data_IF_835535337259
#
_entry.id   IF_835535337259
#
_cell.length_a   1.000
_cell.length_b   1.000
_cell.length_c   1.000
_cell.angle_alpha   90.00
_cell.angle_beta   90.00
_cell.angle_gamma   90.00
#
_symmetry.space_group_name_H-M   'P 1'
#
loop_
_entity.id
_entity.type
_entity.pdbx_description
1 polymer ?
#
# COMPACT_ATOMS: atom_id res chain seq x y z
N UNK A 1 -6.26 23.80 -2.31
CA UNK A 1 -7.27 22.72 -1.74
C UNK A 1 -6.13 21.19 -0.86
N UNK A 2 -6.85 21.75 0.11
CA UNK A 2 -6.49 20.40 1.11
C UNK A 2 -7.30 19.29 1.31
N UNK A 3 -7.33 17.94 1.16
CA UNK A 3 -6.79 17.28 1.71
C UNK A 3 -6.17 16.12 1.22
N UNK A 4 -5.55 15.12 2.41
CA UNK A 4 -5.88 13.54 1.54
C UNK A 4 -5.90 13.03 3.96
N UNK A 5 -7.10 13.31 3.85
CA UNK A 5 -7.71 12.56 5.20
C UNK A 5 -6.99 13.21 6.74
N UNK A 6 -7.36 14.70 6.63
CA UNK A 6 -7.55 15.51 8.24
C UNK A 6 -8.91 16.45 7.77
N UNK A 7 -9.49 16.48 8.98
CA UNK A 7 -10.70 17.37 9.28
C UNK A 7 -9.75 18.87 9.86
N UNK A 8 -8.94 18.43 10.62
CA UNK A 8 -8.01 20.06 10.66
C UNK A 8 -6.91 20.38 9.81
N UNK A 9 -6.53 21.38 9.58
CA UNK A 9 -5.77 21.74 8.83
C UNK A 9 -4.11 22.05 9.53
N UNK A 10 -4.27 21.90 10.56
CA UNK A 10 -2.76 21.32 11.52
C UNK A 10 -2.04 20.15 11.01
N UNK A 11 -3.39 18.91 10.81
CA UNK A 11 -2.50 17.50 10.91
C UNK A 11 -2.82 16.93 8.79
N UNK A 12 -2.86 18.04 8.14
CA UNK A 12 -3.00 18.12 6.86
C UNK A 12 -1.24 17.56 6.08
N UNK A 13 -1.55 16.51 6.04
CA UNK A 13 0.72 16.18 5.40
C UNK A 13 0.56 16.88 4.06
N UNK A 14 -0.31 17.03 2.98
CA UNK A 14 0.09 17.83 2.29
C UNK A 14 0.43 19.14 2.45
N UNK A 15 0.51 19.74 3.39
CA UNK A 15 0.92 21.13 3.24
C UNK A 15 1.68 21.11 3.78
N UNK A 16 2.96 19.84 3.90
CA UNK A 16 4.45 19.74 3.77
C UNK A 16 4.84 19.67 2.64
N UNK A 17 3.76 19.21 0.83
CA UNK A 17 4.47 18.69 -0.18
C UNK A 17 4.00 20.15 -0.95
N UNK A 18 4.95 20.79 -2.12
CA UNK A 18 4.83 22.04 -2.54
C UNK A 18 3.55 21.66 -3.51
N UNK A 19 3.97 22.40 -4.26
CA UNK A 19 2.64 23.09 -5.67
C UNK A 19 3.30 22.07 -6.68
N UNK A 20 4.53 21.60 -6.90
CA UNK A 20 5.46 21.25 -8.04
C UNK A 20 4.91 19.93 -8.51
N UNK A 21 4.57 19.47 -10.00
CA UNK A 21 4.55 18.25 -10.47
C UNK A 21 4.63 18.37 -11.80
N UNK A 22 4.66 17.31 -12.64
CA UNK A 22 4.89 17.24 -14.11
C UNK A 22 4.32 17.97 -14.55
N UNK A 23 5.26 18.69 -15.96
CA UNK A 23 3.90 19.82 -17.00
C UNK A 23 2.91 19.03 -17.65
N UNK A 24 3.18 18.15 -17.87
CA UNK A 24 2.81 17.70 -19.17
C UNK A 24 1.22 16.69 -18.28
N UNK A 25 1.54 16.09 -16.69
CA UNK A 25 0.19 15.13 -17.06
C UNK A 25 -0.47 16.14 -15.65
N UNK A 26 -0.08 16.65 -14.82
CA UNK A 26 -0.26 17.62 -13.62
C UNK A 26 0.09 16.83 -12.36
N UNK A 27 0.52 15.63 -12.00
CA UNK A 27 1.06 14.65 -11.11
C UNK A 27 2.02 15.73 -10.02
N UNK A 28 1.10 15.90 -9.19
CA UNK A 28 1.71 16.62 -7.78
C UNK A 28 3.84 15.58 -7.78
N UNK A 29 4.57 15.94 -7.69
CA UNK A 29 5.57 15.61 -6.49
C UNK A 29 4.98 15.19 -5.29
N UNK A 30 4.57 14.05 -5.43
CA UNK A 30 4.07 14.06 -3.53
C UNK A 30 5.44 12.85 -2.94
N UNK A 31 6.26 12.33 -4.00
CA UNK A 31 7.34 11.29 -3.54
C UNK A 31 8.28 12.16 -3.63
N UNK A 32 8.85 13.52 -3.27
CA UNK A 32 10.21 14.34 -3.13
C UNK A 32 9.78 15.83 -2.99
N UNK A 33 10.03 15.72 -1.51
CA UNK A 33 10.18 16.97 -0.74
C UNK A 33 11.10 17.20 0.27
N UNK A 34 11.91 18.47 0.58
CA UNK A 34 12.67 18.45 1.46
C UNK A 34 12.24 18.77 2.93
N UNK A 35 12.36 18.27 3.60
CA UNK A 35 11.92 18.52 4.79
C UNK A 35 13.23 18.34 6.19
N UNK A 36 12.97 19.35 7.44
CA UNK A 36 13.64 19.10 8.14
C UNK A 36 12.90 18.51 9.47
N UNK A 37 13.41 17.19 9.97
CA UNK A 37 13.17 16.42 10.60
C UNK A 37 13.24 16.58 12.47
N UNK A 38 12.88 17.12 13.50
CA UNK A 38 13.33 17.07 14.64
C UNK A 38 12.70 15.82 15.84
N UNK A 39 13.32 15.36 16.63
CA UNK A 39 12.91 14.27 17.26
C UNK A 39 12.29 14.58 18.78
N UNK A 40 10.87 14.23 18.98
CA UNK A 40 10.22 14.97 19.65
C UNK A 40 10.13 13.59 20.57
N UNK A 41 9.91 12.49 20.49
CA UNK A 41 10.49 11.61 21.96
C UNK A 41 10.97 10.24 21.11
N UNK A 42 11.77 9.58 22.03
CA UNK A 42 12.60 8.28 21.44
C UNK A 42 11.50 7.39 21.62
N UNK A 43 10.82 7.30 22.93
CA UNK A 43 10.27 6.02 22.79
C UNK A 43 8.86 6.91 23.18
N UNK A 44 7.62 5.76 22.33
CA UNK A 44 6.55 6.83 22.54
C UNK A 44 5.34 5.30 22.38
N UNK A 45 4.12 5.90 22.73
CA UNK A 45 2.45 4.65 22.08
C UNK A 45 2.86 4.08 21.13
N UNK A 46 2.67 2.93 21.09
CA UNK A 46 2.44 2.48 19.41
C UNK A 46 1.27 3.22 18.39
N UNK A 47 1.29 3.69 17.53
CA UNK A 47 0.59 4.53 17.10
C UNK A 47 -0.87 3.65 16.42
N UNK A 48 -0.56 2.60 16.56
CA UNK A 48 -1.81 0.98 15.97
C UNK A 48 -2.04 0.63 16.79
N UNK A 49 -3.66 0.40 16.77
CA UNK A 49 -4.81 0.07 17.53
C UNK A 49 -3.88 -1.35 17.60
N UNK A 50 -4.22 -1.55 18.93
CA UNK A 50 -3.86 -3.31 19.30
C UNK A 50 -4.47 -4.35 18.24
N UNK A 51 -6.01 -3.86 17.89
CA UNK A 51 -6.79 -4.69 16.86
C UNK A 51 -6.35 -4.81 15.70
N UNK A 52 -4.95 -4.05 15.17
CA UNK A 52 -4.68 -3.86 13.83
C UNK A 52 -4.55 -5.14 13.26
N UNK A 53 -4.39 -5.35 11.97
CA UNK A 53 -4.34 -6.13 11.37
C UNK A 53 -2.70 -6.82 10.61
N UNK A 54 -2.45 -5.75 11.39
CA UNK A 54 -0.25 -6.21 11.47
C UNK A 54 -0.01 -7.02 12.63
N UNK A 55 -0.80 -7.18 13.59
CA UNK A 55 -0.45 -7.57 15.11
C UNK A 55 -1.08 -8.71 14.91
N UNK A 56 -2.13 -9.73 13.92
CA UNK A 56 -2.56 -10.72 13.72
C UNK A 56 -1.45 -11.63 13.69
N UNK A 57 -2.00 -12.75 13.69
CA UNK A 57 -1.46 -13.96 13.05
C UNK A 57 -0.84 -14.06 11.25
N UNK A 58 -0.14 -13.72 10.73
CA UNK A 58 -0.15 -14.10 9.62
C UNK A 58 -0.39 -15.20 8.56
N UNK A 59 -1.31 -14.95 8.02
CA UNK A 59 -1.76 -16.15 6.89
C UNK A 59 -0.68 -15.95 5.56
N UNK A 60 0.47 -16.24 5.41
CA UNK A 60 0.86 -15.39 4.30
C UNK A 60 0.83 -16.63 2.53
N UNK A 61 0.22 -16.33 1.87
CA UNK A 61 0.27 -17.04 0.66
C UNK A 61 1.37 -17.42 -0.26
N UNK A 62 2.11 -18.74 -0.18
CA UNK A 62 3.00 -18.71 -1.28
C UNK A 62 2.68 -18.95 -2.86
N UNK A 63 3.45 -17.50 -3.28
CA UNK A 63 3.29 -17.05 -4.49
C UNK A 63 1.82 -16.78 -5.06
N UNK A 64 1.47 -17.41 -6.28
CA UNK A 64 0.46 -17.73 -6.60
C UNK A 64 -0.89 -18.51 -6.33
N UNK A 65 0.07 -19.71 -6.30
CA UNK A 65 -1.01 -21.05 -6.25
C UNK A 65 -1.71 -21.71 -7.20
N UNK A 66 -1.11 -21.35 -8.66
CA UNK A 66 -2.00 -21.65 -9.41
C UNK A 66 -2.62 -23.36 -9.64
N UNK A 67 -1.98 -23.94 -9.05
CA UNK A 67 -2.44 -25.43 -8.87
C UNK A 67 -3.60 -25.77 -8.29
N UNK A 68 -3.62 -24.67 -6.87
CA UNK A 68 -4.54 -25.12 -5.89
C UNK A 68 -5.92 -24.11 -6.54
N UNK A 69 -5.85 -23.02 -7.58
CA UNK A 69 -6.74 -22.19 -7.84
C UNK A 69 -7.58 -23.33 -9.23
N UNK A 70 -6.62 -24.50 -9.91
CA UNK A 70 -7.56 -25.38 -10.67
C UNK A 70 -7.91 -26.95 -9.94
N UNK A 71 -7.35 -27.27 -8.80
CA UNK A 71 -7.95 -28.11 -8.29
C UNK A 71 -9.63 -28.00 -7.32
N UNK A 72 -10.08 -26.67 -7.42
CA UNK A 72 -11.11 -26.39 -6.71
C UNK A 72 -12.11 -27.04 -7.43
N UNK A 73 -13.38 -27.34 -6.93
CA UNK A 73 -14.14 -28.36 -7.62
C UNK A 73 -15.85 -26.67 -8.29
N UNK A 74 -15.22 -25.84 -7.91
CA UNK A 74 -16.05 -25.03 -9.18
C UNK A 74 -15.13 -24.38 -10.21
N UNK A 75 -14.02 -24.32 -10.39
CA UNK A 75 -13.42 -24.39 -11.40
C UNK A 75 -13.76 -24.77 -12.42
N UNK A 76 -14.18 -24.10 -13.94
CA UNK A 76 -13.96 -24.42 -15.26
C UNK A 76 -12.71 -24.05 -16.17
N UNK A 77 -12.29 -24.70 -16.56
CA UNK A 77 -11.25 -24.46 -17.48
C UNK A 77 -11.54 -23.38 -18.50
N UNK A 78 -11.05 -22.63 -19.13
CA UNK A 78 -11.52 -21.55 -20.21
C UNK A 78 -10.45 -21.85 -21.50
N UNK A 79 -9.33 -22.74 -21.64
CA UNK A 79 -8.50 -23.48 -22.51
C UNK A 79 -8.91 -25.03 -22.11
N UNK A 80 -8.25 -25.97 -23.29
CA UNK A 80 -8.30 -27.10 -23.23
C UNK A 80 -7.01 -27.51 -22.34
N UNK A 81 -5.95 -27.05 -22.35
CA UNK A 81 -4.87 -26.84 -21.82
C UNK A 81 -4.35 -25.86 -20.57
N UNK A 82 -3.93 -25.97 -19.28
CA UNK A 82 -3.30 -24.96 -18.31
C UNK A 82 -2.66 -25.13 -17.96
N UNK A 83 -1.38 -24.77 -18.39
CA UNK A 83 0.19 -24.71 -18.56
C UNK A 83 0.39 -23.44 -17.20
N UNK A 84 0.71 -24.36 -16.38
CA UNK A 84 1.80 -23.54 -15.16
C UNK A 84 3.15 -23.04 -16.09
N UNK A 85 3.39 -21.86 -16.24
CA UNK A 85 4.83 -20.87 -16.82
C UNK A 85 5.60 -21.60 -15.58
N UNK A 86 6.34 -22.77 -15.61
CA UNK A 86 7.95 -23.34 -15.05
C UNK A 86 8.63 -22.05 -15.23
N UNK A 87 9.33 -21.26 -14.07
CA UNK A 87 10.00 -20.18 -14.02
C UNK A 87 11.26 -21.12 -14.57
N UNK A 88 11.83 -20.35 -16.06
CA UNK A 88 13.54 -20.77 -15.95
C UNK A 88 14.33 -19.72 -14.97
#
# INVERSE_FOLDING_TARGET
YVPMHSVSHENAINLLTGSIGDVRTQTPAYKQTKVKMELINVKGSKPLPLYNPRYAKRNPQLGVQVERKWNREDYDPIADLNITADRK
#
